data_IF_435413113582
#
_entry.id   IF_435413113582
#
_cell.length_a   1.000
_cell.length_b   1.000
_cell.length_c   1.000
_cell.angle_alpha   90.00
_cell.angle_beta   90.00
_cell.angle_gamma   90.00
#
_symmetry.space_group_name_H-M   'P 1'
#
loop_
_entity.id
_entity.type
_entity.pdbx_description
1 polymer ?
#
# COMPACT_ATOMS: atom_id res chain seq x y z
N UNK A 1 22.54 18.02 10.26
CA UNK A 1 21.39 17.89 9.23
C UNK A 1 21.75 18.39 7.62
N UNK A 2 20.98 17.19 7.51
CA UNK A 2 21.59 17.24 5.55
C UNK A 2 20.09 17.86 5.15
N UNK A 3 20.95 18.98 4.36
CA UNK A 3 19.96 19.98 3.37
C UNK A 3 20.29 19.57 2.00
N UNK A 4 18.97 19.37 1.67
CA UNK A 4 18.84 18.77 -0.13
C UNK A 4 18.02 19.63 -0.98
N UNK A 5 18.38 20.07 -1.88
CA UNK A 5 17.61 20.72 -2.99
C UNK A 5 17.40 19.55 -3.77
N UNK A 6 16.25 20.14 -4.80
CA UNK A 6 15.65 19.73 -5.91
C UNK A 6 15.04 20.20 -6.71
N UNK A 7 15.06 19.48 -7.75
CA UNK A 7 14.04 20.67 -9.34
C UNK A 7 12.82 19.51 -8.94
N UNK A 8 12.24 18.88 -8.25
CA UNK A 8 10.81 18.50 -8.18
C UNK A 8 10.90 17.53 -6.92
N UNK A 9 9.90 17.86 -6.21
CA UNK A 9 9.71 17.37 -4.70
C UNK A 9 8.11 16.54 -4.55
N UNK A 10 8.30 15.47 -5.09
CA UNK A 10 7.08 14.59 -4.71
C UNK A 10 6.68 14.00 -2.86
N UNK A 11 5.44 14.61 -2.35
CA UNK A 11 4.85 13.96 -1.33
C UNK A 11 3.82 12.92 -1.31
N UNK A 12 4.52 11.64 -1.08
CA UNK A 12 3.46 10.52 -1.27
C UNK A 12 3.93 9.32 -2.34
N UNK A 13 4.07 8.23 -2.17
CA UNK A 13 4.73 7.29 -3.35
C UNK A 13 3.56 6.54 -3.46
N UNK A 14 2.46 6.38 -3.37
CA UNK A 14 0.94 6.22 -3.86
C UNK A 14 1.24 5.95 -5.38
N UNK A 15 0.02 5.48 -5.98
CA UNK A 15 -0.01 5.23 -7.26
C UNK A 15 0.38 7.25 -8.47
N UNK A 16 -0.21 7.90 -7.45
CA UNK A 16 0.10 8.99 -8.49
C UNK A 16 1.55 9.80 -8.13
N UNK A 17 1.79 9.74 -7.00
CA UNK A 17 2.92 9.92 -6.60
C UNK A 17 4.54 9.35 -7.65
N UNK A 18 4.52 7.87 -6.89
CA UNK A 18 5.33 7.26 -7.55
C UNK A 18 5.39 7.06 -9.17
N UNK A 19 4.47 7.42 -9.74
CA UNK A 19 4.62 7.36 -11.23
C UNK A 19 5.17 8.80 -11.78
N UNK A 20 4.67 10.05 -10.51
CA UNK A 20 5.07 11.09 -11.12
C UNK A 20 6.54 10.92 -10.47
N UNK A 21 6.71 10.85 -10.02
CA UNK A 21 8.42 11.36 -9.58
C UNK A 21 9.51 10.16 -10.31
N UNK A 22 8.82 9.08 -11.14
CA UNK A 22 9.78 7.94 -11.83
C UNK A 22 9.83 8.76 -12.98
N UNK A 23 8.12 9.59 -13.41
CA UNK A 23 8.36 10.17 -14.96
C UNK A 23 9.11 11.39 -14.79
N UNK A 24 9.53 12.45 -13.97
CA UNK A 24 10.05 13.55 -13.48
C UNK A 24 11.92 13.15 -13.87
N UNK A 25 11.57 12.05 -13.27
CA UNK A 25 13.28 11.31 -12.87
C UNK A 25 13.79 11.12 -14.37
N UNK A 26 12.75 10.43 -15.00
CA UNK A 26 12.98 10.15 -16.68
C UNK A 26 13.38 11.04 -17.64
N UNK A 27 13.18 12.40 -16.93
CA UNK A 27 12.77 13.69 -18.15
C UNK A 27 14.25 14.18 -17.53
N UNK A 28 15.03 13.57 -16.50
CA UNK A 28 16.38 13.96 -16.10
C UNK A 28 16.32 14.89 -15.21
N UNK A 29 15.32 15.39 -14.10
CA UNK A 29 14.77 16.40 -13.25
C UNK A 29 15.25 15.47 -11.82
N UNK A 30 16.33 16.79 -11.25
CA UNK A 30 16.72 15.80 -9.98
C UNK A 30 15.60 15.75 -9.33
N UNK A 31 15.01 14.50 -8.99
CA UNK A 31 13.67 14.68 -7.92
C UNK A 31 13.92 13.76 -6.61
N UNK A 32 13.51 14.00 -5.95
CA UNK A 32 12.90 13.20 -4.69
C UNK A 32 11.92 13.48 -4.44
N UNK A 33 11.11 12.27 -3.56
CA UNK A 33 10.01 11.54 -3.31
C UNK A 33 10.13 10.92 -2.21
N UNK A 34 9.23 11.73 -1.06
CA UNK A 34 8.71 11.44 0.26
C UNK A 34 7.78 10.21 0.75
N UNK A 35 7.80 9.36 1.49
CA UNK A 35 7.08 8.21 1.78
C UNK A 35 7.31 8.36 3.20
N UNK A 36 5.82 8.19 4.04
CA UNK A 36 5.56 7.73 5.29
C UNK A 36 5.61 6.86 5.82
N UNK A 37 5.06 5.98 5.07
CA UNK A 37 4.74 4.43 5.19
C UNK A 37 5.28 3.86 4.61
N UNK A 38 5.12 2.85 3.51
CA UNK A 38 5.87 2.21 2.09
C UNK A 38 4.81 2.51 1.01
N UNK A 39 6.35 2.44 -0.18
CA UNK A 39 5.83 3.23 -1.77
C UNK A 39 5.01 2.00 -2.34
N UNK A 40 3.93 2.67 -2.97
CA UNK A 40 2.66 1.79 -3.49
C UNK A 40 1.53 2.55 -2.94
N UNK A 41 1.74 2.98 -1.82
CA UNK A 41 0.70 3.77 -1.50
C UNK A 41 -0.89 2.83 -1.38
N UNK A 42 -2.10 3.26 -0.80
CA UNK A 42 -3.28 2.62 -0.36
C UNK A 42 -3.24 1.47 -0.90
N UNK A 43 -3.57 1.93 -2.33
CA UNK A 43 -3.77 0.59 -3.57
C UNK A 43 -3.31 -0.59 -3.91
N UNK A 44 -1.84 -0.50 -3.19
CA UNK A 44 -0.79 -1.58 -3.08
C UNK A 44 -0.58 -2.32 -1.66
N UNK A 45 -0.56 -1.68 -0.99
CA UNK A 45 -0.35 -2.11 0.21
C UNK A 45 -1.54 -2.15 1.31
N UNK A 46 -2.83 -1.83 0.97
CA UNK A 46 -4.13 -1.72 2.03
C UNK A 46 -5.60 -1.90 1.04
N UNK A 47 -5.41 -1.73 -0.17
CA UNK A 47 -6.30 -1.41 -1.03
C UNK A 47 -6.22 -2.77 -1.98
N UNK A 48 -6.19 -1.63 -3.45
CA UNK A 48 -6.59 -2.72 -4.51
C UNK A 48 -5.88 -4.52 -4.91
N UNK A 49 -4.70 -4.33 -4.63
CA UNK A 49 -4.00 -5.43 -4.49
C UNK A 49 -4.55 -6.98 -3.13
N UNK A 50 -3.79 -6.49 -2.35
CA UNK A 50 -4.53 -7.35 -0.98
C UNK A 50 -5.85 -7.80 -1.18
N UNK A 51 -6.92 -6.45 -1.66
CA UNK A 51 -8.22 -7.05 -2.20
C UNK A 51 -8.54 -8.06 -3.20
N UNK A 52 -7.80 -8.18 -4.17
CA UNK A 52 -7.85 -9.05 -4.89
C UNK A 52 -7.04 -10.25 -5.03
N UNK A 53 -5.96 -10.26 -4.16
CA UNK A 53 -5.62 -11.20 -3.51
C UNK A 53 -6.31 -12.40 -2.98
N UNK A 54 -7.07 -12.09 -2.27
CA UNK A 54 -8.19 -12.43 -1.03
C UNK A 54 -9.58 -12.88 -1.91
N UNK A 55 -10.28 -11.67 -2.98
CA UNK A 55 -10.88 -12.18 -3.81
C UNK A 55 -10.98 -13.28 -5.08
N UNK A 56 -9.43 -13.72 -5.40
CA UNK A 56 -8.82 -14.28 -6.24
C UNK A 56 -8.84 -15.73 -5.24
N UNK A 57 -8.25 -16.22 -4.32
CA UNK A 57 -8.29 -16.78 -3.49
C UNK A 57 -9.86 -17.37 -3.00
N UNK A 58 -10.97 -16.49 -2.41
CA UNK A 58 -12.39 -17.02 -2.47
C UNK A 58 -13.02 -17.41 -3.79
N UNK A 59 -12.64 -17.27 -4.94
CA UNK A 59 -13.35 -17.78 -6.24
C UNK A 59 -12.20 -18.84 -6.48
N UNK A 60 -11.37 -19.45 -5.64
CA UNK A 60 -10.85 -20.38 -5.91
C UNK A 60 -11.18 -21.68 -5.27
N UNK A 61 -11.49 -21.14 -3.75
CA UNK A 61 -12.28 -21.94 -3.15
C UNK A 61 -13.64 -22.24 -3.36
N UNK A 62 -14.56 -21.57 -3.77
CA UNK A 62 -15.99 -21.81 -4.47
C UNK A 62 -15.39 -23.03 -5.40
N UNK A 63 -14.68 -22.52 -6.46
CA UNK A 63 -14.82 -23.86 -7.46
C UNK A 63 -14.27 -24.95 -7.05
N UNK A 64 -13.33 -25.15 -6.06
CA UNK A 64 -13.17 -26.09 -5.42
C UNK A 64 -14.11 -27.02 -5.12
N UNK A 65 -15.30 -26.16 -3.68
CA UNK A 65 -16.32 -26.52 -3.12
C UNK A 65 -17.84 -27.25 -3.91
N UNK A 66 -17.38 -26.44 -5.30
CA UNK A 66 -18.30 -27.36 -6.46
C UNK A 66 -17.93 -28.58 -6.90
N UNK A 67 -16.73 -28.80 -6.86
CA UNK A 67 -16.03 -30.18 -7.05
C UNK A 67 -16.17 -31.26 -6.06
N UNK A 68 -16.68 -30.53 -4.83
CA UNK A 68 -16.55 -31.81 -4.01
C UNK A 68 -18.12 -32.37 -3.92
N UNK A 69 -19.00 -31.64 -4.36
CA UNK A 69 -20.76 -32.44 -4.63
C UNK A 69 -20.80 -32.53 -6.21
N UNK A 70 -19.22 -32.69 -7.02
CA UNK A 70 -19.15 -33.19 -8.01
C UNK A 70 -20.04 -31.89 -9.71
N UNK A 71 -19.55 -31.25 -9.87
CA UNK A 71 -19.89 -30.45 -10.78
C UNK A 71 -18.87 -31.01 -12.04
N UNK A 72 -19.62 -30.75 -13.45
CA UNK A 72 -18.91 -30.87 -14.68
C UNK A 72 -18.39 -32.60 -14.68
N UNK A 73 -18.81 -33.48 -13.86
CA UNK A 73 -18.51 -34.85 -14.44
C UNK A 73 -17.05 -34.52 -13.38
N UNK A 74 -16.63 -33.84 -12.88
CA UNK A 74 -15.16 -33.77 -11.93
C UNK A 74 -15.66 -34.00 -10.15
N UNK A 75 -15.21 -34.49 -9.95
CA UNK A 75 -15.48 -34.69 -8.33
C UNK A 75 -14.35 -34.64 -7.49
N UNK A 76 -14.13 -34.24 -6.62
CA UNK A 76 -13.02 -34.12 -5.62
C UNK A 76 -13.50 -35.01 -4.41
N UNK A 77 -12.53 -36.10 -3.95
CA UNK A 77 -13.49 -37.13 -2.74
C UNK A 77 -12.39 -36.24 -1.56
N UNK A 78 -13.12 -36.11 -0.88
CA UNK A 78 -12.61 -35.11 0.39
C UNK A 78 -13.44 -33.96 0.95
N UNK A 79 -12.81 -32.93 1.37
CA UNK A 79 -13.15 -31.77 2.44
C UNK A 79 -12.66 -30.65 1.56
N UNK A 80 -12.64 -29.26 1.47
CA UNK A 80 -11.70 -28.12 1.37
C UNK A 80 -12.00 -27.28 2.53
N UNK A 81 -10.79 -27.02 3.00
CA UNK A 81 -10.45 -25.80 4.42
C UNK A 81 -9.42 -24.78 3.55
N UNK A 82 -10.25 -23.95 4.46
CA UNK A 82 -9.39 -22.46 4.04
C UNK A 82 -8.86 -22.44 5.58
N UNK A 83 -7.21 -21.71 5.33
CA UNK A 83 -6.23 -21.51 6.72
C UNK A 83 -6.33 -20.12 6.31
N UNK A 84 -7.11 -19.00 7.27
CA UNK A 84 -6.82 -18.05 7.16
C UNK A 84 -5.55 -17.24 7.07
N UNK A 85 -5.05 -17.85 8.12
CA UNK A 85 -3.42 -17.24 8.64
C UNK A 85 -2.22 -16.96 7.47
N UNK A 86 -2.59 -18.52 6.57
CA UNK A 86 -1.59 -19.00 5.35
C UNK A 86 -2.05 -17.97 4.47
N UNK A 87 -3.53 -17.84 4.25
CA UNK A 87 -3.91 -16.68 3.09
C UNK A 87 -3.68 -15.57 3.27
N UNK A 88 -3.42 -15.02 4.39
CA UNK A 88 -2.71 -13.53 4.81
C UNK A 88 -1.49 -13.49 4.85
N UNK A 89 -0.92 -14.05 4.86
CA UNK A 89 0.39 -14.52 5.43
C UNK A 89 1.03 -14.50 3.03
N UNK A 90 0.53 -15.47 2.13
CA UNK A 90 0.45 -15.17 1.25
C UNK A 90 0.15 -14.06 0.26
N UNK A 91 -0.88 -13.36 0.77
CA UNK A 91 -1.60 -11.98 0.58
C UNK A 91 -0.49 -10.87 0.38
N UNK A 92 0.32 -11.15 2.00
CA UNK A 92 1.33 -10.14 2.39
C UNK A 92 3.02 -10.56 1.64
N UNK A 93 2.97 -11.84 1.16
CA UNK A 93 4.31 -11.82 0.56
C UNK A 93 4.26 -11.09 -1.25
N UNK A 94 2.99 -11.03 -1.68
CA UNK A 94 2.30 -10.41 -2.85
C UNK A 94 2.63 -9.10 -2.60
N UNK A 95 1.80 -8.66 -1.79
CA UNK A 95 2.27 -6.88 -1.25
C UNK A 95 3.32 -6.37 -1.23
N UNK A 96 4.77 -6.81 -0.59
CA UNK A 96 5.90 -7.22 -0.33
C UNK A 96 6.51 -7.25 -1.74
N UNK A 97 6.70 -8.46 -2.38
CA UNK A 97 7.00 -8.11 -3.78
C UNK A 97 6.75 -7.20 -4.70
N UNK A 98 5.33 -6.42 -4.38
CA UNK A 98 5.43 -5.40 -5.52
C UNK A 98 5.58 -4.02 -4.88
N UNK A 99 5.51 -3.91 -3.55
CA UNK A 99 6.37 -2.99 -2.60
C UNK A 99 7.83 -2.45 -3.00
N UNK A 100 8.75 -3.53 -3.12
CA UNK A 100 10.05 -3.36 -3.35
C UNK A 100 10.31 -3.52 -5.59
N UNK A 101 8.87 -4.06 -5.97
CA UNK A 101 9.19 -3.38 -7.29
C UNK A 101 9.05 -1.63 -7.65
N UNK A 102 8.38 -1.14 -6.65
CA UNK A 102 8.10 0.00 -6.79
C UNK A 102 9.22 1.28 -6.22
N UNK A 103 9.90 0.36 -5.32
CA UNK A 103 11.22 1.08 -4.57
C UNK A 103 12.19 0.68 -5.88
N UNK A 104 12.70 -0.25 -6.83
CA UNK A 104 13.35 -0.39 -7.20
C UNK A 104 12.92 0.14 -9.06
N UNK A 105 11.68 0.75 -9.12
CA UNK A 105 11.68 1.49 -9.86
C UNK A 105 12.32 2.71 -10.04
N UNK A 106 11.62 3.33 -9.18
CA UNK A 106 12.31 4.76 -8.55
C UNK A 106 13.14 4.64 -8.36
N UNK A 107 14.52 3.74 -7.99
CA UNK A 107 15.59 3.54 -7.60
C UNK A 107 16.44 3.83 -9.34
N UNK A 108 15.91 2.99 -10.20
CA UNK A 108 16.19 2.88 -11.40
C UNK A 108 16.07 3.72 -12.15
N UNK A 109 14.65 4.93 -12.31
CA UNK A 109 14.51 6.12 -13.23
C UNK A 109 15.63 6.94 -12.17
N UNK A 110 16.25 6.73 -11.10
CA UNK A 110 17.03 7.91 -10.32
C UNK A 110 16.77 9.03 -9.10
N UNK A 111 15.00 8.67 -8.77
CA UNK A 111 14.30 9.24 -8.23
C UNK A 111 15.11 9.06 -6.39
N UNK A 112 14.99 9.69 -5.92
CA UNK A 112 15.88 9.69 -4.65
C UNK A 112 14.31 9.36 -2.77
N UNK A 113 14.26 8.01 -2.92
CA UNK A 113 13.30 8.27 -1.74
C UNK A 113 13.67 8.50 -0.46
N UNK A 114 12.89 8.91 0.02
CA UNK A 114 13.22 9.11 1.56
C UNK A 114 11.89 8.62 2.54
N UNK A 115 11.91 8.19 3.08
CA UNK A 115 11.34 7.58 4.22
C UNK A 115 11.11 8.74 5.23
N UNK A 116 9.72 9.15 5.66
CA UNK A 116 9.65 10.13 6.37
C UNK A 116 8.19 10.90 6.83
N UNK A 117 8.08 11.97 7.27
CA UNK A 117 7.09 12.49 7.35
C UNK A 117 7.15 13.69 6.55
N UNK A 118 6.48 14.70 5.57
CA UNK A 118 7.04 15.89 5.47
C UNK A 118 6.13 17.23 5.96
N UNK A 119 6.58 17.72 6.48
CA UNK A 119 5.50 18.99 7.24
C UNK A 119 6.32 20.17 6.77
N UNK A 120 5.50 21.18 5.94
CA UNK A 120 5.81 22.31 5.44
C UNK A 120 6.39 23.31 5.53
N UNK A 121 7.09 24.58 5.55
CA UNK A 121 7.44 25.28 6.15
C UNK A 121 6.90 26.78 5.75
N UNK A 122 6.77 26.54 4.27
CA UNK A 122 6.13 27.03 3.20
C UNK A 122 6.23 26.45 1.58
N UNK A 123 5.86 26.91 1.17
CA UNK A 123 5.55 26.34 -0.46
C UNK A 123 6.97 25.49 -0.89
N UNK A 124 8.19 25.61 -1.06
CA UNK A 124 9.24 25.27 -1.04
C UNK A 124 10.38 24.44 -0.38
N UNK A 125 9.74 24.94 0.84
CA UNK A 125 10.94 24.25 2.38
C UNK A 125 9.76 23.56 2.96
N UNK A 126 10.20 21.90 3.19
CA UNK A 126 9.66 20.94 3.54
C UNK A 126 10.80 20.19 4.77
N UNK A 127 10.51 20.03 5.87
CA UNK A 127 11.31 18.88 7.06
C UNK A 127 11.11 17.52 6.57
N UNK A 128 11.66 16.71 6.64
CA UNK A 128 11.25 15.07 6.90
C UNK A 128 11.20 14.47 7.58
N UNK A 129 10.74 14.51 8.80
CA UNK A 129 11.02 13.28 10.01
C UNK A 129 11.67 12.24 9.78
N UNK A 130 12.79 11.75 9.69
CA UNK A 130 13.20 10.57 9.61
C UNK A 130 13.42 9.06 10.39
N UNK A 131 13.77 8.39 10.46
CA UNK A 131 14.18 7.69 11.58
C UNK A 131 15.78 7.84 12.41
N UNK A 132 16.26 8.52 11.37
CA UNK A 132 18.03 8.93 11.54
C UNK A 132 18.15 10.33 11.69
N UNK A 133 16.81 11.35 11.62
CA UNK A 133 16.88 12.47 12.11
C UNK A 133 15.95 13.38 11.00
N UNK A 134 15.82 14.70 11.43
CA UNK A 134 14.98 15.45 10.01
C UNK A 134 16.21 15.87 8.79
N UNK A 135 15.59 15.91 7.79
CA UNK A 135 16.15 16.10 6.78
C UNK A 135 15.38 17.31 6.17
N UNK A 136 16.23 18.60 6.02
CA UNK A 136 15.81 19.73 4.84
C UNK A 136 15.80 19.57 3.72
N UNK A 137 14.38 19.91 2.93
CA UNK A 137 14.14 19.90 1.60
C UNK A 137 13.90 21.36 1.00
N UNK A 138 14.90 21.53 0.31
CA UNK A 138 14.39 23.17 -0.45
C UNK A 138 14.26 22.26 -2.14
N UNK A 139 12.83 22.64 -2.74
CA UNK A 139 12.33 22.54 -3.94
C UNK A 139 12.07 23.46 -4.90
N UNK A 140 12.46 23.34 -6.15
CA UNK A 140 11.76 24.16 -6.67
C UNK A 140 10.01 24.26 -7.47
N UNK A 141 9.65 22.56 -7.35
CA UNK A 141 8.62 22.16 -8.06
C UNK A 141 7.77 21.27 -6.70
N UNK A 142 6.95 21.43 -6.50
CA UNK A 142 5.87 20.37 -5.70
C UNK A 142 4.88 19.53 -5.90
N UNK A 143 4.60 18.39 -6.17
CA UNK A 143 3.92 17.81 -6.34
C UNK A 143 3.12 17.02 -5.06
N UNK A 144 1.87 17.27 -4.90
CA UNK A 144 1.08 16.85 -3.13
C UNK A 144 0.46 15.41 -4.06
N UNK A 145 0.66 14.43 -3.92
CA UNK A 145 0.38 12.76 -3.80
C UNK A 145 -0.15 12.37 -2.53
N UNK A 146 -0.55 13.18 -1.52
CA UNK A 146 -0.44 12.64 -0.13
C UNK A 146 -1.70 12.00 0.02
N UNK A 147 -2.35 11.12 -0.93
CA UNK A 147 -3.74 10.21 -0.90
C UNK A 147 -4.76 10.29 -0.25
N UNK A 148 -5.22 9.83 0.84
CA UNK A 148 -6.53 9.75 2.09
C UNK A 148 -6.42 8.55 2.91
N UNK A 149 -7.37 9.00 3.68
CA UNK A 149 -7.06 7.74 5.02
C UNK A 149 -8.69 7.48 5.36
N UNK A 150 -8.95 6.22 5.75
CA UNK A 150 -10.15 6.11 6.11
C UNK A 150 -10.58 7.63 7.26
N UNK A 151 -12.08 8.07 7.08
CA UNK A 151 -12.76 8.79 8.28
C UNK A 151 -13.25 8.08 9.70
N UNK A 152 -12.45 8.36 10.54
CA UNK A 152 -13.36 7.78 12.00
C UNK A 152 -14.22 8.58 12.28
N UNK A 153 -15.36 8.00 13.01
CA UNK A 153 -16.30 8.45 13.18
C UNK A 153 -16.32 9.03 14.64
N UNK A 154 -16.68 9.81 15.23
CA UNK A 154 -16.00 10.05 16.37
C UNK A 154 -16.72 9.43 17.68
N UNK A 155 -18.09 8.70 17.55
CA UNK A 155 -18.56 7.96 18.03
C UNK A 155 -18.35 6.44 17.87
N UNK A 156 -17.84 5.99 16.36
CA UNK A 156 -17.18 4.41 16.20
C UNK A 156 -16.04 4.27 15.68
N UNK A 157 -15.10 4.27 16.72
CA UNK A 157 -13.70 4.67 16.11
C UNK A 157 -13.41 2.93 15.92
N UNK A 158 -12.20 3.03 14.88
CA UNK A 158 -11.65 1.77 14.69
C UNK A 158 -10.64 1.24 16.01
N UNK A 159 -11.08 -0.14 16.22
CA UNK A 159 -10.46 -0.70 16.83
C UNK A 159 -10.02 -2.47 16.52
N UNK A 160 -10.04 -2.13 15.38
CA UNK A 160 -9.33 -3.32 14.32
C UNK A 160 -9.91 -4.64 14.85
N UNK A 161 -10.69 -5.01 15.23
CA UNK A 161 -11.10 -5.82 16.05
C UNK A 161 -12.72 -6.54 15.78
N UNK A 162 -13.75 -5.58 16.36
CA UNK A 162 -14.71 -5.59 15.92
C UNK A 162 -15.64 -4.56 14.99
N UNK A 163 -14.85 -3.38 15.18
CA UNK A 163 -15.17 -2.00 14.38
C UNK A 163 -13.80 -1.79 13.38
N UNK A 164 -13.12 -2.56 12.33
CA UNK A 164 -12.05 -2.50 11.25
C UNK A 164 -12.32 -1.55 10.18
N UNK A 165 -11.49 -0.76 10.11
CA UNK A 165 -11.02 -0.11 8.34
C UNK A 165 -11.20 -1.06 7.17
N UNK A 166 -11.17 -0.59 6.49
CA UNK A 166 -10.77 -1.48 4.95
C UNK A 166 -9.38 -1.96 5.52
N UNK A 167 -8.81 -1.55 5.68
CA UNK A 167 -7.12 -2.12 6.24
C UNK A 167 -7.04 -3.33 7.29
N UNK A 168 -8.18 -3.13 8.17
CA UNK A 168 -8.13 -4.27 9.47
C UNK A 168 -8.77 -5.84 8.58
N UNK A 169 -9.82 -5.10 7.90
CA UNK A 169 -10.61 -6.06 7.32
C UNK A 169 -10.02 -7.21 6.17
N UNK A 170 -8.80 -6.56 5.71
CA UNK A 170 -7.94 -7.10 5.04
C UNK A 170 -6.75 -8.57 6.01
N UNK A 171 -7.03 -7.92 6.67
CA UNK A 171 -6.05 -8.75 8.31
C UNK A 171 -6.56 -9.36 8.40
N UNK A 172 -7.62 -10.09 8.68
CA UNK A 172 -8.76 -11.04 9.32
C UNK A 172 -8.05 -11.83 9.56
N UNK A 173 -7.77 -12.74 10.87
CA UNK A 173 -6.62 -14.04 11.09
C UNK A 173 -7.45 -15.03 11.00
N UNK A 174 -9.25 -15.05 10.85
CA UNK A 174 -10.39 -15.61 11.05
C UNK A 174 -11.51 -15.11 10.44
N UNK A 175 -12.18 -16.10 9.60
CA UNK A 175 -13.63 -15.76 8.71
C UNK A 175 -14.51 -15.22 10.25
N UNK A 176 -15.02 -14.70 10.37
CA UNK A 176 -16.27 -13.84 11.25
C UNK A 176 -17.63 -14.62 10.46
N UNK A 177 -18.25 -14.88 11.70
CA UNK A 177 -19.74 -15.62 11.75
C UNK A 177 -20.69 -14.55 10.67
N UNK A 178 -20.58 -13.41 11.14
CA UNK A 178 -21.09 -12.66 10.27
C UNK A 178 -20.53 -11.09 10.39
N UNK A 179 -20.98 -10.33 9.59
CA UNK A 179 -19.99 -8.85 8.86
C UNK A 179 -21.49 -8.26 8.66
N UNK A 180 -21.09 -6.81 9.13
CA UNK A 180 -22.17 -5.82 8.67
C UNK A 180 -20.79 -4.53 8.01
N UNK A 181 -21.47 -4.55 6.65
CA UNK A 181 -21.07 -3.50 5.50
C UNK A 181 -21.32 -1.88 5.67
#
# INVERSE_FOLDING_TARGET
MDDISCQVLVVGAGPGGYVAAIRAAQLGLDTVIVEGDKAGGTCLIRGCIPSKALIHAAERMDHLAQHVDGHMGMKIDGSVSLNMGELVSWKDEIVTKLNKGVEHLLKNAGARLISGWATFKDAKHCTVETKDGPVNIEAENVILATGSIPIELPFMKFDEEYICSSTGALDLDALPERVAV
#
